data_IF_928009714672
#
_entry.id   IF_928009714672
#
_cell.length_a   1.000
_cell.length_b   1.000
_cell.length_c   1.000
_cell.angle_alpha   90.00
_cell.angle_beta   90.00
_cell.angle_gamma   90.00
#
_symmetry.space_group_name_H-M   'P 1'
#
loop_
_entity.id
_entity.type
_entity.pdbx_description
1 polymer ?
#
# COMPACT_ATOMS: atom_id res chain seq x y z
N UNK A 1 -7.90 47.88 -46.32
CA UNK A 1 -8.49 47.47 -44.62
C UNK A 1 -8.15 45.94 -44.93
N UNK A 2 -6.80 45.61 -44.06
CA UNK A 2 -6.51 44.09 -43.85
C UNK A 2 -6.82 44.05 -42.70
N UNK A 3 -7.97 42.63 -42.30
CA UNK A 3 -8.32 42.24 -40.76
C UNK A 3 -7.57 41.19 -40.58
N UNK A 4 -6.32 41.09 -39.97
CA UNK A 4 -5.44 40.02 -39.10
C UNK A 4 -6.42 39.54 -38.18
N UNK A 5 -7.19 37.59 -38.82
CA UNK A 5 -7.76 37.13 -37.43
C UNK A 5 -6.31 36.62 -36.98
N UNK A 6 -6.35 37.02 -35.26
CA UNK A 6 -5.69 35.87 -34.74
C UNK A 6 -6.44 34.82 -34.33
N UNK A 7 -5.69 33.49 -34.62
CA UNK A 7 -6.20 32.42 -34.16
C UNK A 7 -5.98 32.02 -32.61
N UNK A 8 -6.65 32.04 -31.53
CA UNK A 8 -5.93 31.83 -30.17
C UNK A 8 -6.13 30.68 -29.96
N UNK A 9 -5.38 29.33 -30.46
CA UNK A 9 -5.34 28.18 -30.59
C UNK A 9 -5.13 27.65 -29.12
N UNK A 10 -6.89 27.29 -27.81
CA UNK A 10 -6.87 27.09 -26.96
C UNK A 10 -6.66 25.84 -26.49
N UNK A 11 -5.23 25.58 -26.66
CA UNK A 11 -5.04 24.05 -25.95
C UNK A 11 -5.73 23.61 -24.73
N UNK A 12 -7.10 22.55 -25.14
CA UNK A 12 -7.59 22.09 -24.16
C UNK A 12 -6.24 21.39 -23.42
N UNK A 13 -5.95 21.21 -22.27
CA UNK A 13 -5.26 20.70 -21.74
C UNK A 13 -6.18 19.58 -21.23
N UNK A 14 -6.27 18.05 -21.41
CA UNK A 14 -6.74 17.01 -21.21
C UNK A 14 -5.87 16.61 -20.07
N UNK A 15 -6.04 16.82 -18.90
CA UNK A 15 -5.79 16.07 -17.77
C UNK A 15 -6.33 14.48 -17.73
N UNK A 16 -5.25 13.70 -18.41
CA UNK A 16 -5.83 11.97 -17.84
C UNK A 16 -5.66 12.10 -16.55
N UNK A 17 -7.14 11.39 -16.40
CA UNK A 17 -7.30 10.89 -15.06
C UNK A 17 -5.78 10.07 -14.32
N UNK A 18 -5.11 9.95 -13.57
CA UNK A 18 -4.15 8.98 -13.05
C UNK A 18 -4.95 8.73 -12.08
N UNK A 19 -5.19 7.50 -12.88
CA UNK A 19 -6.24 6.11 -12.29
C UNK A 19 -5.55 5.41 -11.01
N UNK A 20 -6.38 6.09 -9.87
CA UNK A 20 -5.54 5.56 -8.17
C UNK A 20 -5.29 4.09 -8.40
N UNK A 21 -3.53 3.77 -8.36
CA UNK A 21 -3.39 2.42 -8.65
C UNK A 21 -3.57 1.81 -6.91
N UNK A 22 -4.32 1.17 -6.85
CA UNK A 22 -4.84 0.52 -5.69
C UNK A 22 -3.64 -0.66 -5.61
N UNK A 23 -3.23 -1.25 -4.56
CA UNK A 23 -2.49 -2.25 -4.40
C UNK A 23 -3.49 -3.91 -3.60
N UNK A 24 -3.23 -4.51 -3.43
CA UNK A 24 -4.09 -5.76 -2.82
C UNK A 24 -3.46 -6.76 -2.54
N UNK A 25 -3.47 -7.40 -1.79
CA UNK A 25 -2.84 -8.40 -0.88
C UNK A 25 -3.48 -9.64 -0.66
N UNK A 26 -3.43 -10.75 -0.83
CA UNK A 26 -3.86 -11.75 -0.17
C UNK A 26 -2.51 -12.85 0.28
N UNK A 27 -3.41 -12.30 2.03
CA UNK A 27 -2.04 -12.64 3.25
C UNK A 27 -2.64 -14.11 3.81
N UNK A 28 -1.75 -14.86 4.15
CA UNK A 28 -1.89 -15.92 5.13
C UNK A 28 -1.01 -15.94 6.49
N UNK A 29 -1.17 -16.15 7.63
CA UNK A 29 -0.20 -16.34 8.79
C UNK A 29 0.32 -17.44 9.16
N UNK A 30 1.00 -18.38 9.55
CA UNK A 30 1.07 -19.55 9.81
C UNK A 30 -0.05 -20.85 9.01
N UNK A 31 -0.26 -20.58 7.70
CA UNK A 31 -1.06 -21.33 7.16
C UNK A 31 -2.79 -21.15 7.27
N UNK A 32 -2.85 -20.16 8.00
CA UNK A 32 -4.60 -19.71 8.63
C UNK A 32 -5.15 -18.98 7.46
N UNK A 33 -6.92 -18.96 7.50
CA UNK A 33 -7.10 -19.25 6.53
C UNK A 33 -6.82 -17.22 5.92
N UNK A 34 -6.80 -17.17 4.45
CA UNK A 34 -5.83 -15.96 3.89
C UNK A 34 -7.05 -14.81 3.81
N UNK A 35 -6.65 -13.76 4.30
CA UNK A 35 -6.77 -12.46 4.77
C UNK A 35 -6.42 -11.10 3.31
N UNK A 36 -7.62 -10.51 2.70
CA UNK A 36 -7.00 -9.66 1.69
C UNK A 36 -6.78 -8.32 2.42
N UNK A 37 -5.60 -7.31 2.43
CA UNK A 37 -5.19 -5.96 2.62
C UNK A 37 -5.17 -5.66 1.04
N UNK A 38 -6.22 -4.63 1.47
CA UNK A 38 -6.50 -3.79 0.56
C UNK A 38 -5.36 -2.14 0.68
N UNK A 39 -4.34 -1.92 -0.59
CA UNK A 39 -3.88 -0.50 -0.17
C UNK A 39 -4.60 0.40 -1.70
N UNK A 40 -4.55 1.62 -1.03
CA UNK A 40 -5.20 2.42 -1.24
C UNK A 40 -4.19 3.85 -1.37
N UNK A 41 -3.42 3.74 -2.16
CA UNK A 41 -2.43 5.02 -2.87
C UNK A 41 -2.20 6.00 -2.27
N UNK A 42 -3.63 6.54 -3.12
CA UNK A 42 -3.87 7.85 -2.98
C UNK A 42 -4.34 8.39 -1.52
N UNK A 43 -5.20 7.83 -0.71
CA UNK A 43 -5.29 8.62 0.64
C UNK A 43 -4.13 7.56 1.48
N UNK A 44 -3.77 6.62 1.05
CA UNK A 44 -2.03 6.29 2.06
C UNK A 44 -2.59 5.42 2.95
N UNK A 45 -3.67 4.91 2.58
CA UNK A 45 -4.38 3.87 3.95
C UNK A 45 -4.90 2.71 3.12
N UNK A 46 -4.61 1.44 4.45
CA UNK A 46 -4.54 0.07 3.79
C UNK A 46 -5.73 -0.29 4.77
N UNK A 47 -6.65 -1.87 4.65
CA UNK A 47 -7.68 -2.25 5.12
C UNK A 47 -7.41 -3.67 4.79
N UNK A 48 -7.58 -4.49 6.19
CA UNK A 48 -7.83 -6.03 6.12
C UNK A 48 -9.49 -6.34 5.76
N UNK A 49 -9.43 -7.83 5.45
CA UNK A 49 -10.88 -7.80 4.94
C UNK A 49 -11.56 -8.20 6.48
N UNK A 50 -11.24 -8.79 7.02
CA UNK A 50 -10.70 -9.68 8.64
C UNK A 50 -11.20 -8.24 9.63
N UNK A 51 -11.41 -7.10 9.49
CA UNK A 51 -11.61 -6.29 10.62
C UNK A 51 -10.78 -6.01 11.67
N UNK A 52 -9.49 -6.48 11.00
CA UNK A 52 -8.70 -5.55 12.12
C UNK A 52 -8.41 -4.81 11.72
N UNK A 53 -6.79 -4.05 12.23
CA UNK A 53 -6.28 -2.45 12.32
C UNK A 53 -6.56 -1.90 10.97
N UNK A 54 -6.83 -0.91 11.22
CA UNK A 54 -6.34 0.05 10.19
C UNK A 54 -4.89 0.27 9.43
N UNK A 55 -4.60 0.80 8.69
CA UNK A 55 -3.15 0.88 8.45
C UNK A 55 -2.95 1.95 8.00
N UNK A 56 -1.71 2.89 8.11
CA UNK A 56 -1.10 3.40 7.20
C UNK A 56 0.06 3.71 6.41
N UNK A 57 0.02 4.15 5.17
CA UNK A 57 1.21 3.57 4.08
C UNK A 57 2.10 4.41 4.54
N UNK A 58 3.41 4.22 4.70
CA UNK A 58 5.01 4.11 4.43
C UNK A 58 5.67 4.72 2.90
N UNK A 59 5.66 3.44 2.94
CA UNK A 59 6.30 3.50 1.36
C UNK A 59 6.02 1.89 0.41
N UNK A 60 6.07 2.23 -0.61
CA UNK A 60 6.45 1.62 -1.47
C UNK A 60 7.01 1.49 -2.41
N UNK A 61 7.81 0.22 -2.76
CA UNK A 61 8.95 0.33 -3.54
C UNK A 61 8.68 -1.27 -4.49
N UNK A 62 9.39 -1.49 -5.47
CA UNK A 62 9.29 -2.95 -6.37
C UNK A 62 9.53 -3.56 -5.58
N UNK A 63 10.04 -3.90 -4.34
CA UNK A 63 10.46 -4.75 -3.40
C UNK A 63 9.83 -5.25 -2.59
N UNK A 64 9.23 -4.18 -2.02
CA UNK A 64 8.52 -4.04 -0.55
C UNK A 64 6.92 -3.21 -0.29
N UNK A 65 6.26 -2.92 0.89
CA UNK A 65 5.23 -2.04 1.41
C UNK A 65 6.15 -2.16 2.19
N UNK A 66 5.72 -0.89 2.61
CA UNK A 66 6.28 -0.74 4.69
C UNK A 66 4.56 -0.11 5.30
N UNK A 67 4.06 -0.21 6.05
CA UNK A 67 2.87 -0.27 6.39
C UNK A 67 2.65 0.01 7.84
N UNK A 68 2.40 1.56 8.61
CA UNK A 68 2.16 1.68 10.08
C UNK A 68 1.09 0.90 10.79
N UNK A 69 0.80 0.21 11.57
CA UNK A 69 -0.13 0.18 12.30
C UNK A 69 -0.29 0.80 14.05
N UNK A 70 -0.89 1.85 13.79
CA UNK A 70 -0.99 2.13 15.22
C UNK A 70 -1.98 1.06 16.43
N UNK A 71 -1.17 0.94 17.12
CA UNK A 71 -1.26 0.23 18.31
C UNK A 71 -1.57 0.39 19.50
N UNK A 72 -2.50 0.51 20.28
CA UNK A 72 -3.16 1.63 21.34
C UNK A 72 -1.39 2.13 22.27
N UNK A 73 -0.45 1.18 22.39
CA UNK A 73 0.90 1.34 23.34
C UNK A 73 2.21 1.40 22.44
N UNK A 74 1.93 0.86 21.26
CA UNK A 74 3.41 0.17 20.38
C UNK A 74 2.73 0.61 19.17
N UNK A 75 4.07 0.95 18.34
CA UNK A 75 4.17 1.20 17.06
C UNK A 75 4.23 -0.35 16.50
N UNK A 76 3.60 -0.71 15.42
CA UNK A 76 3.99 -1.67 14.35
C UNK A 76 4.37 -1.12 13.40
N UNK A 77 5.13 -1.98 12.67
CA UNK A 77 5.86 -1.41 11.07
C UNK A 77 5.69 -2.85 10.57
N UNK A 78 4.62 -2.82 10.05
CA UNK A 78 4.63 -4.46 8.94
C UNK A 78 5.39 -3.74 7.78
N UNK A 79 6.09 -4.83 7.11
CA UNK A 79 6.72 -5.25 5.83
C UNK A 79 5.92 -6.10 4.82
N UNK A 80 5.33 -5.81 3.80
CA UNK A 80 5.01 -6.77 3.06
C UNK A 80 6.16 -7.14 1.60
N UNK A 81 6.81 -8.32 1.28
CA UNK A 81 7.54 -8.23 0.37
C UNK A 81 7.17 -8.23 -1.26
N UNK A 82 7.07 -7.59 -2.40
CA UNK A 82 6.58 -7.85 -3.13
C UNK A 82 7.19 -8.35 -4.32
N UNK A 83 6.67 -10.11 -4.37
CA UNK A 83 7.67 -10.95 -5.04
C UNK A 83 6.53 -11.17 -6.29
N UNK A 84 6.41 -11.06 -7.64
CA UNK A 84 5.32 -11.30 -8.63
C UNK A 84 5.63 -13.25 -8.93
N UNK A 85 6.49 -14.12 -8.67
CA UNK A 85 6.74 -15.44 -8.97
C UNK A 85 6.13 -16.16 -7.97
N UNK A 86 6.29 -15.61 -7.11
CA UNK A 86 6.35 -16.83 -5.83
C UNK A 86 5.32 -15.77 -4.47
N UNK A 87 4.52 -16.43 -3.77
CA UNK A 87 4.59 -15.48 -2.42
C UNK A 87 5.49 -14.83 -1.78
N UNK A 88 5.39 -13.51 -1.17
CA UNK A 88 6.48 -12.65 -0.45
C UNK A 88 6.48 -12.61 1.08
N UNK A 89 7.47 -12.71 2.04
CA UNK A 89 7.36 -12.74 3.03
C UNK A 89 6.40 -10.98 3.59
N UNK A 90 5.55 -11.23 4.90
CA UNK A 90 4.80 -10.43 5.69
C UNK A 90 5.74 -10.80 6.96
N UNK A 91 6.25 -9.55 7.12
CA UNK A 91 7.11 -9.67 8.58
C UNK A 91 6.19 -8.09 9.20
N UNK A 92 6.51 -8.70 10.54
CA UNK A 92 5.56 -7.26 11.37
C UNK A 92 6.59 -7.04 12.56
N UNK A 93 7.47 -5.49 12.67
CA UNK A 93 8.31 -5.14 13.88
C UNK A 93 7.73 -4.33 14.61
N UNK A 94 7.65 -4.82 15.88
CA UNK A 94 6.88 -3.72 17.14
C UNK A 94 7.41 -3.20 17.41
N UNK A 95 7.62 -2.06 17.48
CA UNK A 95 8.35 -0.69 18.30
C UNK A 95 8.07 -0.31 19.96
N UNK A 96 8.71 -0.11 20.97
CA UNK A 96 8.24 -0.45 22.07
C UNK A 96 9.08 1.37 22.43
N UNK A 97 8.74 2.07 23.29
CA UNK A 97 9.52 3.11 24.05
C UNK A 97 10.44 2.96 24.90
N UNK A 98 10.31 1.80 25.71
CA UNK A 98 11.46 1.45 26.18
C UNK A 98 12.05 0.06 26.38
N UNK A 99 11.57 -0.79 25.04
CA UNK A 99 12.41 -1.68 24.96
C UNK A 99 12.62 -2.24 23.75
N UNK A 100 13.64 -3.40 23.56
CA UNK A 100 13.91 -3.78 22.13
C UNK A 100 12.65 -3.99 21.13
N UNK A 101 13.05 -3.52 19.70
CA UNK A 101 11.66 -4.10 19.00
C UNK A 101 12.00 -5.49 18.41
N UNK A 102 10.60 -6.17 18.51
CA UNK A 102 10.67 -7.54 18.47
C UNK A 102 10.22 -7.66 16.86
N UNK A 103 10.36 -8.59 16.24
CA UNK A 103 10.50 -9.18 15.21
C UNK A 103 9.67 -10.25 15.21
N UNK A 104 8.29 -10.04 14.53
CA UNK A 104 7.20 -11.34 14.27
C UNK A 104 7.11 -11.67 12.83
N UNK A 105 7.31 -13.30 12.44
CA UNK A 105 7.64 -13.47 10.71
C UNK A 105 6.89 -14.77 10.83
N UNK A 106 6.23 -14.86 9.72
CA UNK A 106 5.61 -16.58 9.27
C UNK A 106 4.58 -15.79 8.52
N UNK A 107 4.13 -14.79 7.54
CA UNK A 107 2.65 -14.30 6.96
C UNK A 107 3.68 -14.67 5.56
N UNK A 108 3.02 -14.74 4.46
CA UNK A 108 2.99 -14.98 3.27
C UNK A 108 1.62 -14.22 2.70
N UNK A 109 2.51 -13.52 1.77
CA UNK A 109 1.55 -12.43 0.96
C UNK A 109 1.53 -12.54 -0.54
N UNK A 110 0.65 -12.38 -1.26
CA UNK A 110 0.95 -12.46 -2.82
C UNK A 110 0.05 -11.16 -3.03
N UNK A 111 0.37 -10.46 -3.83
CA UNK A 111 0.08 -9.12 -4.71
C UNK A 111 -0.91 -9.66 -5.97
N UNK A 112 -1.91 -9.19 -5.50
CA UNK A 112 -2.86 -9.93 -6.66
C UNK A 112 -2.89 -8.76 -8.00
N UNK A 113 -3.42 -9.51 -9.11
CA UNK A 113 -3.07 -8.40 -10.23
C UNK A 113 -5.01 -7.87 -9.86
N UNK A 114 -4.69 -6.58 -10.36
CA UNK A 114 -6.25 -5.52 -10.85
C UNK A 114 -6.20 -5.36 -11.54
#
# INVERSE_FOLDING_TARGET
MRLLFFLVWSTCFSIAPTQAKSLSFLCSWDNRAPITIELDTQTRKAKRSDGGSDYTLIKITEQAVWLSVDQHYTLAVQSIERNKDKGGKWIDIIHFANRVPISISGGICWEQPK
#
